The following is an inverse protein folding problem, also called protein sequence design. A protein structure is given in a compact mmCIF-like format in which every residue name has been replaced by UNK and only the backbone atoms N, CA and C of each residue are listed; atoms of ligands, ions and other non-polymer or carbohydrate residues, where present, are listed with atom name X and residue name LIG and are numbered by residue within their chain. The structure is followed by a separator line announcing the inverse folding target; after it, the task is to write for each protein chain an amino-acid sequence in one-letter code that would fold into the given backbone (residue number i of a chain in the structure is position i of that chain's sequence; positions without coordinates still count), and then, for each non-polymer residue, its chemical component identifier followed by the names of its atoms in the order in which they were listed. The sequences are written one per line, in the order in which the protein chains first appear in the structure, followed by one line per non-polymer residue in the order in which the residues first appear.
data_IF_834130052298
#
_entry.id   IF_834130052298
#
_cell.length_a   1.000
_cell.length_b   1.000
_cell.length_c   1.000
_cell.angle_alpha   90.00
_cell.angle_beta   90.00
_cell.angle_gamma   90.00
#
_symmetry.space_group_name_H-M   'P 1'
#
loop_
_entity.id
_entity.type
_entity.pdbx_description
1 polymer ?
#
# COMPACT_ATOMS: atom_id res chain seq x y z
N UNK A 1 1.90 16.26 -59.10
CA UNK A 1 2.39 16.09 -57.75
C UNK A 1 3.59 15.11 -57.69
N UNK A 2 4.62 15.40 -56.57
CA UNK A 2 5.71 14.91 -56.67
C UNK A 2 5.75 14.01 -55.61
N UNK A 3 5.68 12.42 -55.82
CA UNK A 3 5.94 11.13 -54.85
C UNK A 3 7.17 11.18 -54.08
N UNK A 4 6.77 11.27 -52.63
CA UNK A 4 8.46 11.20 -51.85
C UNK A 4 8.98 9.99 -51.35
N UNK A 5 9.15 9.31 -52.23
CA UNK A 5 10.32 7.92 -51.71
C UNK A 5 11.33 8.13 -50.55
N UNK A 6 10.88 7.48 -49.44
CA UNK A 6 12.03 8.11 -48.63
C UNK A 6 12.58 6.77 -48.80
N UNK A 7 14.35 6.84 -49.26
CA UNK A 7 15.23 6.47 -49.13
C UNK A 7 16.06 6.73 -48.08
N UNK A 8 16.11 5.49 -47.54
CA UNK A 8 17.34 5.49 -46.29
C UNK A 8 18.42 5.10 -46.67
N UNK A 9 19.52 5.94 -46.51
CA UNK A 9 20.83 5.35 -46.96
C UNK A 9 21.54 4.47 -46.30
N UNK A 10 22.37 3.20 -46.93
CA UNK A 10 22.88 2.59 -46.28
C UNK A 10 23.63 2.89 -45.29
N UNK A 11 24.00 3.67 -45.47
CA UNK A 11 25.17 3.99 -44.79
C UNK A 11 24.88 5.18 -43.44
N UNK A 12 23.56 5.55 -43.41
CA UNK A 12 23.33 5.85 -41.76
C UNK A 12 23.19 4.86 -41.07
N UNK A 13 22.27 3.57 -41.48
CA UNK A 13 21.92 2.79 -40.88
C UNK A 13 23.31 1.97 -39.93
N UNK A 14 24.24 2.17 -40.28
CA UNK A 14 25.87 1.46 -40.55
C UNK A 14 26.46 2.48 -39.28
N UNK A 15 26.28 3.96 -39.21
CA UNK A 15 26.36 5.21 -38.74
C UNK A 15 25.99 4.72 -36.96
N UNK A 16 24.25 4.46 -37.34
CA UNK A 16 23.69 4.12 -36.42
C UNK A 16 24.31 2.46 -35.59
N UNK A 17 24.31 1.73 -35.86
CA UNK A 17 24.75 0.53 -34.98
C UNK A 17 26.37 0.55 -34.36
N UNK A 18 27.13 1.48 -35.21
CA UNK A 18 28.15 1.84 -34.20
C UNK A 18 27.80 2.50 -32.91
N UNK A 19 27.04 3.66 -32.96
CA UNK A 19 26.55 4.29 -32.03
C UNK A 19 26.25 3.76 -31.10
N UNK A 20 25.32 2.46 -31.58
CA UNK A 20 24.59 1.77 -30.41
C UNK A 20 25.24 0.57 -29.47
N UNK A 21 26.79 0.03 -30.64
CA UNK A 21 27.86 -0.57 -29.96
C UNK A 21 28.60 0.11 -28.95
N UNK A 22 29.07 1.46 -29.21
CA UNK A 22 30.04 1.90 -28.74
C UNK A 22 29.03 2.34 -27.16
N UNK A 23 27.69 2.94 -26.94
CA UNK A 23 26.83 2.90 -26.38
C UNK A 23 26.40 1.82 -25.03
N UNK A 24 26.79 0.77 -25.64
CA UNK A 24 26.82 -1.08 -25.22
C UNK A 24 27.86 -0.90 -24.42
N UNK A 25 28.66 -0.76 -24.92
CA UNK A 25 30.36 -0.72 -24.87
C UNK A 25 30.45 -0.40 -23.37
N UNK A 26 30.36 0.93 -23.59
CA UNK A 26 29.95 1.84 -22.50
C UNK A 26 29.42 1.68 -21.05
N UNK A 27 27.89 1.13 -21.52
CA UNK A 27 26.60 0.38 -20.44
C UNK A 27 28.06 -0.43 -19.82
N UNK A 28 28.29 -1.64 -20.58
CA UNK A 28 29.40 -2.60 -20.11
C UNK A 28 29.94 -2.56 -18.93
N UNK A 29 30.95 -1.55 -19.63
CA UNK A 29 31.94 -0.49 -18.70
C UNK A 29 31.42 -0.72 -17.32
N UNK A 30 30.85 0.58 -17.52
CA UNK A 30 30.24 0.69 -16.23
C UNK A 30 29.34 -0.02 -15.24
N UNK A 31 28.76 -1.07 -16.17
CA UNK A 31 28.08 -2.38 -14.95
C UNK A 31 29.08 -3.31 -14.39
N UNK A 32 30.07 -2.89 -15.33
CA UNK A 32 31.20 -3.97 -14.63
C UNK A 32 32.55 -3.25 -13.18
N UNK A 33 32.39 -2.21 -13.86
CA UNK A 33 32.67 -1.02 -12.39
C UNK A 33 32.07 -1.05 -11.07
N UNK A 34 30.18 -1.15 -11.15
CA UNK A 34 29.52 -1.23 -10.55
C UNK A 34 29.50 -2.78 -9.84
N UNK A 35 29.85 -3.47 -10.30
CA UNK A 35 29.64 -4.88 -9.84
C UNK A 35 31.07 -4.94 -9.28
N UNK A 36 31.77 -4.33 -9.56
CA UNK A 36 33.42 -4.42 -8.69
C UNK A 36 33.45 -3.79 -7.67
N UNK A 37 32.64 -2.49 -7.10
CA UNK A 37 32.41 -1.65 -6.01
C UNK A 37 31.28 -2.52 -5.25
N UNK A 38 30.52 -3.10 -5.86
CA UNK A 38 29.57 -4.21 -5.10
C UNK A 38 30.58 -5.18 -4.02
N UNK A 39 31.11 -6.12 -4.73
CA UNK A 39 31.88 -6.84 -4.37
C UNK A 39 33.28 -6.29 -3.28
N UNK A 40 33.34 -5.71 -3.57
CA UNK A 40 34.57 -4.32 -2.91
C UNK A 40 33.95 -4.13 -1.86
N UNK A 41 32.61 -3.32 -1.38
CA UNK A 41 31.60 -3.71 -0.29
C UNK A 41 31.34 -4.87 0.50
N UNK A 42 30.88 -5.91 -0.21
CA UNK A 42 31.03 -7.35 0.39
C UNK A 42 32.01 -7.75 1.08
N UNK A 43 33.25 -7.36 0.17
CA UNK A 43 34.57 -7.89 1.31
C UNK A 43 34.61 -6.98 2.11
N UNK A 44 35.10 -5.99 2.47
CA UNK A 44 34.71 -4.93 3.18
C UNK A 44 33.78 -5.70 4.63
N UNK A 45 32.89 -5.19 4.34
CA UNK A 45 31.47 -5.86 5.64
C UNK A 45 32.23 -7.14 6.01
N UNK A 46 32.57 -8.37 5.46
CA UNK A 46 33.27 -9.38 5.24
C UNK A 46 33.97 -9.31 6.60
N UNK A 47 35.19 -8.39 6.24
CA UNK A 47 36.84 -8.29 7.00
C UNK A 47 36.23 -7.64 7.94
N UNK A 48 34.97 -6.61 8.69
CA UNK A 48 34.45 -6.23 10.10
C UNK A 48 33.97 -7.02 10.44
N UNK A 49 33.30 -8.10 9.95
CA UNK A 49 32.61 -9.23 10.81
C UNK A 49 32.65 -9.70 11.90
N UNK A 50 34.87 -10.34 11.87
CA UNK A 50 34.87 -10.74 13.27
C UNK A 50 35.32 -10.08 14.43
N UNK A 51 35.33 -8.78 13.92
CA UNK A 51 35.81 -7.69 15.30
C UNK A 51 34.07 -7.83 15.89
N UNK A 52 32.81 -8.32 15.59
CA UNK A 52 31.57 -7.56 16.12
C UNK A 52 31.16 -8.85 17.03
N UNK A 53 31.78 -10.28 16.83
CA UNK A 53 31.54 -11.19 17.61
C UNK A 53 32.44 -11.77 18.58
N UNK A 54 33.62 -10.97 19.01
CA UNK A 54 34.52 -11.57 20.52
C UNK A 54 34.34 -10.69 21.27
N UNK A 55 32.75 -10.82 22.33
CA UNK A 55 32.54 -10.60 23.60
C UNK A 55 31.51 -11.88 23.84
N UNK A 56 32.41 -12.51 24.96
CA UNK A 56 31.28 -13.19 25.54
C UNK A 56 32.64 -14.12 26.45
N UNK A 57 32.84 -13.74 27.72
CA UNK A 57 33.95 -13.93 28.45
C UNK A 57 32.70 -14.58 29.62
N UNK A 58 33.00 -15.29 30.62
CA UNK A 58 31.95 -15.82 31.49
C UNK A 58 32.67 -15.32 33.23
N UNK A 59 31.68 -15.07 33.43
CA UNK A 59 32.09 -14.28 35.03
C UNK A 59 32.14 -15.72 35.79
N UNK A 60 33.06 -15.82 36.97
CA UNK A 60 32.76 -16.83 37.63
C UNK A 60 32.43 -16.37 39.07
N UNK A 61 31.95 -17.80 39.45
CA UNK A 61 30.83 -17.93 40.56
C UNK A 61 31.38 -17.97 41.98
N UNK A 62 30.95 -18.06 43.46
CA UNK A 62 31.25 -18.01 44.53
C UNK A 62 30.02 -17.21 45.64
N UNK A 63 29.25 -18.02 46.58
CA UNK A 63 29.58 -19.19 46.66
C UNK A 63 27.57 -19.62 47.84
N UNK A 64 27.58 -19.67 49.08
CA UNK A 64 27.24 -20.83 49.80
C UNK A 64 25.29 -20.30 50.55
N UNK A 65 24.75 -20.88 51.20
CA UNK A 65 23.46 -20.87 52.13
C UNK A 65 23.75 -21.37 53.27
N UNK A 66 22.24 -21.20 54.00
CA UNK A 66 22.23 -22.29 55.31
C UNK A 66 20.77 -22.31 55.36
N UNK A 67 19.88 -23.45 55.18
CA UNK A 67 19.51 -24.36 56.29
C UNK A 67 18.00 -23.81 56.65
N UNK A 68 17.11 -24.72 55.90
CA UNK A 68 16.26 -25.58 56.09
C UNK A 68 15.91 -25.96 57.68
N UNK A 69 14.22 -25.48 57.68
CA UNK A 69 13.37 -26.43 58.54
C UNK A 69 12.24 -26.43 57.63
N UNK A 70 11.55 -27.81 58.17
CA UNK A 70 10.03 -28.04 56.96
C UNK A 70 9.59 -28.50 58.29
N UNK A 71 8.27 -29.46 58.05
CA UNK A 71 7.03 -28.88 57.28
C UNK A 71 5.54 -28.94 57.80
N UNK A 72 4.54 -29.08 56.83
CA UNK A 72 3.41 -29.93 57.28
C UNK A 72 2.09 -29.23 57.23
N UNK A 73 1.06 -29.65 56.85
CA UNK A 73 -0.03 -29.72 56.72
C UNK A 73 -1.65 -28.61 55.90
N UNK A 74 -1.31 -28.92 54.76
CA UNK A 74 -2.97 -29.58 54.22
C UNK A 74 -3.92 -30.37 55.60
N UNK A 75 -5.37 -29.76 54.91
CA UNK A 75 -6.45 -29.66 54.00
C UNK A 75 -7.53 -28.81 54.23
N UNK A 76 -8.34 -28.91 52.71
CA UNK A 76 -9.67 -28.84 52.51
C UNK A 76 -10.51 -29.10 53.31
N UNK A 77 -11.97 -27.91 53.31
CA UNK A 77 -13.08 -28.66 52.46
C UNK A 77 -13.92 -27.29 52.16
N UNK A 78 -14.87 -27.35 51.36
CA UNK A 78 -15.94 -28.52 50.53
C UNK A 78 -17.04 -27.80 51.56
N UNK A 79 -17.89 -27.54 50.93
CA UNK A 79 -19.49 -28.02 50.30
C UNK A 79 -20.09 -26.56 49.65
N UNK A 80 -21.21 -27.26 48.59
CA UNK A 80 -22.04 -26.78 47.84
C UNK A 80 -23.45 -27.05 48.82
N UNK A 81 -24.87 -26.22 48.33
CA UNK A 81 -25.83 -26.96 48.48
C UNK A 81 -26.50 -25.17 47.91
N UNK A 82 -27.56 -25.32 46.71
CA UNK A 82 -28.54 -24.60 46.01
C UNK A 82 -29.62 -25.27 46.86
N UNK A 83 -31.40 -24.97 46.17
CA UNK A 83 -31.82 -23.90 45.85
C UNK A 83 -32.82 -22.98 46.68
N UNK A 84 -34.00 -22.17 46.76
CA UNK A 84 -35.32 -22.38 46.22
C UNK A 84 -35.95 -20.67 46.28
N UNK A 85 -37.37 -20.86 45.34
CA UNK A 85 -38.16 -19.73 44.89
C UNK A 85 -38.83 -19.26 46.14
N UNK A 86 -39.44 -17.94 45.56
CA UNK A 86 -40.67 -17.44 44.73
C UNK A 86 -40.25 -16.23 44.49
N UNK A 87 -41.20 -16.12 43.28
CA UNK A 87 -42.16 -14.76 42.96
C UNK A 87 -41.79 -13.32 42.53
N UNK A 88 -42.05 -12.88 41.38
CA UNK A 88 -42.57 -11.62 40.78
C UNK A 88 -42.03 -10.04 41.58
N UNK A 89 -41.89 -8.70 41.14
CA UNK A 89 -42.68 -7.94 40.13
C UNK A 89 -41.94 -6.99 39.68
N UNK A 90 -41.98 -6.87 37.92
CA UNK A 90 -42.00 -5.57 37.47
C UNK A 90 -40.27 -4.95 37.35
N UNK A 91 -40.06 -4.78 36.02
CA UNK A 91 -38.81 -3.75 35.35
C UNK A 91 -39.61 -2.50 35.00
N UNK A 92 -38.70 -1.39 34.60
CA UNK A 92 -37.26 -1.48 34.20
C UNK A 92 -36.87 -0.12 34.80
N UNK A 93 -35.45 -0.55 34.77
CA UNK A 93 -34.42 0.46 34.28
C UNK A 93 -32.89 0.11 34.27
N UNK A 94 -32.22 0.72 33.37
CA UNK A 94 -31.19 0.66 32.61
C UNK A 94 -29.75 0.88 33.40
N UNK A 95 -28.67 0.14 33.58
CA UNK A 95 -27.30 -0.01 33.86
C UNK A 95 -26.44 -0.56 33.02
N UNK A 96 -25.33 -0.56 33.42
CA UNK A 96 -23.95 -0.88 31.75
C UNK A 96 -23.83 -2.16 31.94
N UNK A 97 -23.56 -2.98 30.85
CA UNK A 97 -22.68 -3.99 30.32
C UNK A 97 -21.49 -3.65 30.21
N UNK A 98 -20.40 -3.97 30.81
CA UNK A 98 -19.27 -3.81 30.89
C UNK A 98 -18.07 -4.82 29.65
N UNK A 99 -18.33 -4.47 28.30
CA UNK A 99 -17.66 -5.55 27.62
C UNK A 99 -16.07 -5.77 27.76
N UNK A 100 -15.88 -6.90 28.33
CA UNK A 100 -14.29 -7.72 28.70
C UNK A 100 -13.28 -6.96 26.98
N UNK A 101 -12.18 -6.96 26.91
CA UNK A 101 -11.24 -7.48 25.98
C UNK A 101 -11.24 -7.68 24.93
N UNK A 102 -10.68 -6.69 24.10
CA UNK A 102 -10.47 -7.08 22.95
C UNK A 102 -8.86 -6.50 23.09
N UNK A 103 -8.06 -6.96 22.87
CA UNK A 103 -6.29 -6.75 22.90
C UNK A 103 -5.58 -6.12 21.64
N UNK A 104 -5.57 -4.67 21.96
CA UNK A 104 -4.96 -4.43 20.90
C UNK A 104 -3.49 -4.81 20.70
N UNK A 105 -3.10 -4.41 19.15
CA UNK A 105 -1.38 -5.07 18.73
C UNK A 105 -1.28 -3.34 18.81
N UNK A 106 -0.88 -2.97 19.95
CA UNK A 106 -0.23 -1.94 20.02
C UNK A 106 1.57 -1.86 20.04
N UNK A 107 1.47 -1.21 18.79
CA UNK A 107 2.42 -0.55 18.39
C UNK A 107 2.91 0.68 19.69
N UNK A 108 4.59 0.94 19.62
CA UNK A 108 4.45 1.76 20.80
C UNK A 108 4.22 3.37 20.57
N UNK A 109 4.42 4.15 21.00
CA UNK A 109 3.34 5.25 21.32
C UNK A 109 4.37 6.32 20.06
N UNK A 110 3.69 7.02 19.72
CA UNK A 110 3.89 7.92 18.57
C UNK A 110 4.26 9.15 19.44
N UNK A 111 5.42 8.95 19.46
CA UNK A 111 5.95 10.12 19.49
C UNK A 111 6.41 11.36 17.97
N UNK A 112 5.41 12.54 18.45
CA UNK A 112 5.26 13.63 17.14
C UNK A 112 6.51 14.41 17.27
N UNK A 113 7.90 14.04 17.04
CA UNK A 113 9.28 15.00 16.95
C UNK A 113 8.87 15.66 15.55
N UNK A 114 8.82 16.56 15.87
CA UNK A 114 8.48 17.92 14.87
C UNK A 114 9.63 18.10 13.78
N UNK A 115 10.25 17.39 12.74
CA UNK A 115 11.17 17.37 11.96
C UNK A 115 11.31 18.82 11.25
N UNK A 116 12.20 19.58 11.47
CA UNK A 116 12.73 20.35 10.92
C UNK A 116 14.48 19.69 10.16
N UNK A 117 13.90 19.73 8.81
CA UNK A 117 15.21 19.38 8.39
C UNK A 117 15.67 19.98 7.87
N UNK A 118 17.38 20.67 8.54
CA UNK A 118 18.44 21.17 8.20
C UNK A 118 18.83 20.27 7.12
N UNK A 119 19.83 21.08 6.28
CA UNK A 119 20.87 20.15 5.29
C UNK A 119 21.60 19.07 5.55
N UNK A 120 22.19 18.23 4.61
CA UNK A 120 23.27 17.54 4.99
C UNK A 120 23.36 16.41 5.61
N UNK A 121 22.89 14.81 5.66
CA UNK A 121 23.35 13.74 5.91
C UNK A 121 22.74 13.09 5.47
N UNK A 122 23.18 12.51 4.02
CA UNK A 122 22.43 11.35 3.44
C UNK A 122 22.36 10.17 4.19
N UNK A 123 21.75 9.49 5.08
CA UNK A 123 21.33 8.62 5.29
C UNK A 123 21.08 7.51 4.33
N UNK A 124 21.24 6.54 3.97
CA UNK A 124 20.93 5.70 2.72
C UNK A 124 19.45 5.62 2.39
N UNK A 125 18.53 6.70 1.39
CA UNK A 125 16.96 7.06 1.20
C UNK A 125 16.26 5.48 1.58
N UNK A 126 16.56 4.71 1.78
CA UNK A 126 15.97 3.03 1.73
C UNK A 126 15.98 3.15 3.70
N UNK A 127 16.76 3.53 4.56
CA UNK A 127 16.74 3.60 6.05
C UNK A 127 15.98 4.46 6.11
N UNK A 128 15.16 5.31 5.58
CA UNK A 128 14.50 6.75 5.84
C UNK A 128 13.26 6.06 5.73
N UNK A 129 13.37 5.72 3.95
CA UNK A 129 12.13 5.34 3.79
C UNK A 129 11.30 3.81 5.19
N UNK A 130 12.36 3.21 5.25
CA UNK A 130 12.10 1.83 6.26
C UNK A 130 11.62 2.34 7.36
N UNK A 131 12.40 3.56 8.46
CA UNK A 131 12.30 4.49 9.38
C UNK A 131 11.16 4.45 9.27
N UNK A 132 10.28 5.58 8.11
CA UNK A 132 8.91 6.26 7.95
C UNK A 132 8.34 5.18 8.37
N UNK A 133 7.99 3.94 7.60
CA UNK A 133 7.27 2.42 7.71
C UNK A 133 7.25 2.42 8.64
N UNK A 134 7.79 1.71 9.33
CA UNK A 134 8.25 1.34 10.62
C UNK A 134 7.68 2.12 11.85
N UNK A 135 7.70 3.71 11.76
CA UNK A 135 7.20 4.24 12.73
C UNK A 135 5.81 4.55 12.57
N UNK A 136 5.27 4.22 11.69
CA UNK A 136 3.45 4.55 11.38
C UNK A 136 3.40 5.39 10.48
N UNK A 137 4.68 6.62 10.49
CA UNK A 137 4.51 8.03 10.10
C UNK A 137 3.76 8.44 8.83
N UNK A 138 2.25 8.23 8.67
CA UNK A 138 1.97 8.64 6.92
C UNK A 138 2.09 10.10 6.30
N UNK A 139 1.69 11.03 7.59
CA UNK A 139 2.28 11.86 6.89
C UNK A 139 3.88 12.27 6.67
N UNK A 140 4.72 11.52 7.16
CA UNK A 140 5.95 11.77 6.80
C UNK A 140 6.01 10.74 5.27
N UNK A 141 5.70 9.48 5.04
CA UNK A 141 5.27 8.99 4.15
C UNK A 141 4.89 9.46 2.63
N UNK A 142 3.54 10.66 3.15
CA UNK A 142 3.27 11.46 1.65
C UNK A 142 4.28 12.59 1.36
N UNK A 143 5.21 13.23 2.56
CA UNK A 143 5.54 14.31 1.92
C UNK A 143 7.36 13.30 1.57
N UNK A 144 7.71 12.53 1.87
CA UNK A 144 8.88 11.63 1.28
C UNK A 144 8.65 11.25 0.27
N UNK A 145 7.55 10.52 -0.37
CA UNK A 145 6.95 10.61 -1.78
C UNK A 145 6.33 11.74 -2.62
N UNK A 146 5.87 12.84 -2.16
CA UNK A 146 6.14 13.77 -2.91
C UNK A 146 7.38 14.82 -3.60
N UNK A 147 8.40 14.43 -2.43
CA UNK A 147 9.65 14.92 -2.87
C UNK A 147 10.63 14.20 -4.17
N UNK A 148 9.68 12.94 -4.36
CA UNK A 148 10.75 11.81 -5.39
C UNK A 148 9.34 11.91 -6.49
N UNK A 149 8.22 12.66 -6.40
CA UNK A 149 7.34 12.17 -7.51
C UNK A 149 7.84 12.59 -8.86
N UNK A 150 8.43 12.81 -9.47
CA UNK A 150 9.78 12.87 -10.65
C UNK A 150 9.83 10.91 -10.61
N UNK A 151 10.16 10.32 -9.62
CA UNK A 151 11.17 9.29 -10.13
C UNK A 151 9.93 7.99 -9.50
N UNK A 152 8.89 7.98 -10.09
CA UNK A 152 7.42 7.43 -9.75
C UNK A 152 7.49 5.66 -10.05
N UNK A 153 9.04 5.14 -10.89
CA UNK A 153 9.07 4.05 -10.99
C UNK A 153 9.88 3.64 -9.62
N UNK A 154 10.96 4.20 -9.02
CA UNK A 154 11.65 4.00 -8.24
C UNK A 154 10.72 3.94 -6.95
N UNK A 155 9.55 4.98 -6.70
CA UNK A 155 9.02 4.76 -5.27
C UNK A 155 8.01 3.75 -5.50
N UNK A 156 7.55 2.87 -6.90
CA UNK A 156 6.55 1.79 -7.32
C UNK A 156 7.34 0.51 -6.87
N UNK A 157 8.76 0.59 -7.04
CA UNK A 157 9.50 -0.31 -6.72
C UNK A 157 9.74 -0.49 -4.81
N UNK A 158 11.02 0.58 -4.71
CA UNK A 158 10.75 0.83 -2.98
C UNK A 158 9.65 0.63 -1.78
N UNK A 159 8.52 1.37 -2.33
CA UNK A 159 7.52 1.95 -1.07
C UNK A 159 6.91 0.40 -0.93
N UNK A 160 6.31 -0.69 -1.78
CA UNK A 160 5.77 -1.67 -1.86
C UNK A 160 6.72 -2.53 -0.82
N UNK A 161 8.11 -2.97 -1.01
CA UNK A 161 8.68 -3.45 -0.06
C UNK A 161 9.04 -2.87 1.38
N UNK A 162 9.00 -1.79 1.53
CA UNK A 162 9.34 -0.65 2.95
C UNK A 162 7.49 -0.91 3.76
N UNK A 163 6.29 -0.67 3.06
CA UNK A 163 5.62 -0.88 3.79
C UNK A 163 5.28 -2.05 4.04
N UNK A 164 5.59 -3.49 3.97
CA UNK A 164 5.77 -4.60 4.52
C UNK A 164 6.22 -4.57 6.25
N UNK A 165 6.88 -3.49 6.44
CA UNK A 165 7.71 -3.28 7.21
C UNK A 165 7.05 -2.58 8.90
N UNK A 166 5.39 -1.78 8.28
CA UNK A 166 4.33 -0.49 9.07
C UNK A 166 3.97 -2.44 9.90
N UNK A 167 3.47 -2.11 10.85
CA UNK A 167 2.70 -2.64 12.12
C UNK A 167 1.56 -2.98 11.37
N UNK A 168 0.74 -1.76 10.78
CA UNK A 168 -0.40 -1.70 10.21
C UNK A 168 -0.53 -1.07 8.83
N UNK A 169 0.08 -1.53 7.84
CA UNK A 169 0.21 -0.74 6.47
C UNK A 169 -0.94 -0.15 6.16
N UNK A 170 -2.19 -0.71 6.42
CA UNK A 170 -3.56 -0.44 6.19
C UNK A 170 -3.61 0.94 6.24
N UNK A 171 -3.75 1.22 7.89
CA UNK A 171 -3.51 2.07 8.41
C UNK A 171 -2.64 3.63 8.31
N UNK A 172 -1.50 3.10 7.63
CA UNK A 172 -0.18 3.96 7.62
C UNK A 172 -0.83 4.42 5.80
N UNK A 173 -1.08 4.03 4.89
CA UNK A 173 -1.55 4.11 3.76
C UNK A 173 -2.84 5.14 4.09
N UNK A 174 -3.77 4.82 4.61
CA UNK A 174 -5.19 5.72 5.17
C UNK A 174 -4.55 7.13 5.06
N UNK A 175 -3.67 7.05 6.65
CA UNK A 175 -2.95 8.43 6.93
C UNK A 175 -2.15 8.82 6.13
N UNK A 176 -1.40 8.05 5.02
CA UNK A 176 -0.46 8.72 4.27
C UNK A 176 -1.70 9.55 2.89
N UNK A 177 -2.51 9.03 2.80
CA UNK A 177 -3.64 9.76 1.72
C UNK A 177 -4.06 10.94 2.31
N UNK A 178 -4.63 10.90 3.34
CA UNK A 178 -5.18 11.87 4.15
C UNK A 178 -6.83 12.86 3.71
N UNK A 179 -6.71 14.07 3.92
CA UNK A 179 -8.46 14.46 3.76
C UNK A 179 -8.50 15.25 2.27
N UNK A 180 -7.29 14.89 1.17
CA UNK A 180 -7.45 15.92 0.06
C UNK A 180 -8.50 15.63 -0.67
N UNK A 181 -8.98 14.30 -0.50
CA UNK A 181 -10.23 14.02 -1.30
C UNK A 181 -11.67 14.88 -1.10
N UNK A 182 -11.69 15.28 -0.25
CA UNK A 182 -12.75 16.62 0.73
C UNK A 182 -12.75 17.53 -0.10
N UNK A 183 -11.45 18.46 -0.86
CA UNK A 183 -11.07 19.19 -0.91
C UNK A 183 -11.59 19.30 -2.94
N UNK A 184 -11.27 20.58 -3.53
CA UNK A 184 -11.96 20.45 -4.60
C UNK A 184 -10.42 20.83 -5.25
N UNK A 185 -9.94 19.55 -6.37
CA UNK A 185 -8.90 19.73 -6.74
C UNK A 185 -7.73 20.64 -7.08
N UNK A 186 -8.35 21.88 -6.89
CA UNK A 186 -7.76 22.89 -7.11
C UNK A 186 -6.78 23.83 -6.18
N UNK A 187 -7.24 23.42 -4.93
CA UNK A 187 -7.02 23.67 -3.39
C UNK A 187 -5.75 23.21 -3.03
N UNK A 188 -5.08 21.83 -3.76
CA UNK A 188 -4.38 20.94 -2.67
C UNK A 188 -3.03 20.80 -3.42
N UNK A 189 -1.94 20.86 -3.10
CA UNK A 189 -0.71 20.57 -4.07
C UNK A 189 -0.70 19.41 -4.24
N UNK A 190 -0.32 19.59 -5.85
CA UNK A 190 -0.62 18.85 -6.69
C UNK A 190 0.34 17.46 -6.36
N UNK A 191 1.41 17.60 -6.17
CA UNK A 191 2.33 16.96 -5.61
C UNK A 191 2.42 15.53 -4.36
N UNK A 192 1.92 16.53 -3.45
CA UNK A 192 1.03 15.78 -2.13
C UNK A 192 0.04 14.56 -2.66
N UNK A 193 -1.05 15.48 -3.36
CA UNK A 193 -2.00 14.57 -4.39
C UNK A 193 -1.39 13.26 -4.85
N UNK A 194 -0.91 13.77 -6.14
CA UNK A 194 -0.18 12.45 -6.29
C UNK A 194 0.74 11.60 -5.88
N UNK A 195 1.28 12.24 -4.71
CA UNK A 195 1.99 10.69 -3.57
C UNK A 195 0.56 10.21 -2.48
N UNK A 196 -0.06 11.28 -2.84
CA UNK A 196 -1.69 10.25 -1.46
C UNK A 196 -1.95 9.08 -2.46
N UNK A 197 -2.02 9.43 -3.48
CA UNK A 197 -2.54 8.34 -4.60
C UNK A 197 -1.72 7.16 -5.08
N UNK A 198 -0.53 7.60 -5.30
CA UNK A 198 1.00 6.66 -5.48
C UNK A 198 0.67 5.59 -4.25
N UNK A 199 0.35 6.21 -2.73
CA UNK A 199 0.52 5.11 -1.54
C UNK A 199 -0.47 4.59 -1.90
N UNK A 200 -1.48 4.36 -2.19
CA UNK A 200 -2.62 3.52 -2.52
C UNK A 200 -2.21 2.81 -3.82
N UNK A 201 -1.62 3.26 -4.76
CA UNK A 201 -0.87 2.00 -5.31
C UNK A 201 0.08 1.20 -5.79
N UNK A 202 0.71 1.50 -4.65
CA UNK A 202 1.63 1.50 -4.04
C UNK A 202 1.53 -0.06 -2.98
N UNK A 203 0.48 0.23 -2.36
CA UNK A 203 -0.26 -0.60 -1.20
C UNK A 203 -0.95 -1.99 -1.83
N UNK A 204 -1.40 -1.56 -2.98
CA UNK A 204 -1.85 -2.88 -4.06
C UNK A 204 -0.76 -3.85 -4.51
N UNK A 205 0.60 -2.95 -4.64
CA UNK A 205 1.41 -3.67 -5.78
C UNK A 205 2.36 -4.41 -4.43
N UNK A 206 2.17 -3.45 -3.11
CA UNK A 206 2.77 -4.77 -1.69
C UNK A 206 2.59 -6.28 -1.58
N UNK A 207 0.69 -6.49 -2.47
CA UNK A 207 -0.16 -7.61 -2.33
C UNK A 207 -0.77 -7.57 -1.19
N UNK A 208 -1.90 -7.47 -1.35
CA UNK A 208 -3.46 -7.31 -0.17
C UNK A 208 -3.86 -8.55 -0.55
N UNK A 209 -2.68 -10.06 -0.20
CA UNK A 209 -3.26 -11.12 -0.40
C UNK A 209 -4.25 -11.63 1.03
N UNK A 210 -4.38 -12.52 1.44
CA UNK A 210 -5.28 -12.85 2.12
C UNK A 210 -5.01 -13.07 3.75
N UNK A 211 -3.38 -12.45 4.02
CA UNK A 211 -2.85 -12.72 5.17
C UNK A 211 -3.01 -11.04 5.82
N UNK A 212 -2.85 -10.27 4.83
CA UNK A 212 -3.21 -8.59 5.33
C UNK A 212 -4.62 -8.33 5.83
N UNK A 213 -5.01 -8.83 7.06
CA UNK A 213 -6.04 -8.50 7.92
C UNK A 213 -6.15 -6.81 7.81
N UNK A 214 -7.26 -6.04 7.28
CA UNK A 214 -7.30 -5.16 7.08
C UNK A 214 -8.04 -5.25 8.16
N UNK A 215 -7.55 -4.41 9.71
CA UNK A 215 -8.89 -4.03 10.77
C UNK A 215 -10.12 -3.11 10.17
N UNK A 216 -11.29 -3.66 10.86
CA UNK A 216 -12.91 -3.14 10.83
C UNK A 216 -12.68 -1.48 10.80
N UNK A 217 -11.78 -1.04 11.86
CA UNK A 217 -11.99 0.20 12.52
C UNK A 217 -11.18 1.28 10.95
N UNK A 218 -10.24 0.53 10.18
CA UNK A 218 -9.65 1.51 9.26
C UNK A 218 -10.24 1.33 7.85
N UNK A 219 -11.11 0.09 7.97
CA UNK A 219 -11.98 0.00 6.72
C UNK A 219 -13.31 1.24 6.64
N UNK A 220 -13.49 0.94 7.86
CA UNK A 220 -14.94 1.46 8.44
C UNK A 220 -14.66 3.54 8.15
N UNK A 221 -13.38 3.78 8.45
CA UNK A 221 -12.84 4.88 7.83
C UNK A 221 -12.50 5.29 6.22
N UNK A 222 -12.01 3.93 5.97
CA UNK A 222 -11.97 3.90 4.53
C UNK A 222 -13.47 4.53 3.68
N UNK A 223 -14.60 3.51 4.09
CA UNK A 223 -15.80 3.75 3.34
C UNK A 223 -15.91 5.31 3.69
N UNK A 224 -16.04 5.63 4.70
CA UNK A 224 -16.70 6.99 4.65
C UNK A 224 -16.06 7.93 3.93
N UNK A 225 -14.38 7.73 3.74
CA UNK A 225 -13.84 9.08 2.91
C UNK A 225 -14.03 8.57 1.53
N UNK A 226 -14.66 7.45 0.77
CA UNK A 226 -14.76 6.95 -0.55
C UNK A 226 -15.87 7.48 -0.58
N UNK A 227 -16.92 7.21 0.45
CA UNK A 227 -18.87 7.75 0.34
C UNK A 227 -18.55 8.92 0.38
N UNK A 228 -17.89 10.27 1.09
CA UNK A 228 -17.52 11.35 1.06
C UNK A 228 -16.93 11.85 -0.39
N UNK A 229 -16.07 11.39 -0.75
CA UNK A 229 -15.57 11.85 -2.40
C UNK A 229 -16.27 11.48 -3.31
N UNK A 230 -17.16 10.16 -3.34
CA UNK A 230 -18.21 10.07 -4.17
C UNK A 230 -19.36 11.27 -4.30
N UNK A 231 -19.68 11.65 -2.81
CA UNK A 231 -20.62 12.89 -3.06
C UNK A 231 -19.82 14.19 -3.88
N UNK A 232 -19.18 14.05 -3.25
CA UNK A 232 -17.83 15.14 -3.84
C UNK A 232 -18.03 15.42 -5.38
N UNK A 233 -18.01 14.16 -5.92
CA UNK A 233 -17.42 14.29 -7.24
C UNK A 233 -19.21 14.19 -7.75
N UNK A 234 -20.16 13.80 -7.26
CA UNK A 234 -21.83 13.84 -7.85
C UNK A 234 -22.11 15.35 -8.11
N UNK A 235 -21.58 16.04 -6.85
CA UNK A 235 -22.03 17.43 -6.92
C UNK A 235 -21.11 18.35 -7.78
N UNK A 236 -19.99 17.75 -8.02
CA UNK A 236 -19.22 18.09 -9.09
C UNK A 236 -19.30 18.49 -10.50
N UNK A 237 -20.59 17.40 -10.84
CA UNK A 237 -21.00 17.25 -12.04
C UNK A 237 -21.09 16.20 -12.34
N UNK A 238 -21.05 15.11 -11.42
CA UNK A 238 -21.01 13.63 -11.68
C UNK A 238 -19.94 12.74 -11.71
N UNK A 239 -19.33 11.71 -11.84
CA UNK A 239 -18.56 10.93 -11.93
C UNK A 239 -18.03 10.95 -12.98
N UNK A 240 -18.33 10.85 -14.15
CA UNK A 240 -18.20 10.44 -15.45
C UNK A 240 -17.77 12.09 -15.85
N UNK A 241 -17.88 13.26 -15.37
CA UNK A 241 -17.21 14.64 -15.45
C UNK A 241 -15.81 14.65 -14.56
N UNK A 242 -15.41 13.80 -13.48
CA UNK A 242 -14.29 14.00 -12.61
C UNK A 242 -12.97 14.01 -13.36
N UNK A 243 -11.52 14.45 -12.91
CA UNK A 243 -10.88 14.68 -13.40
C UNK A 243 -10.32 13.34 -13.23
N UNK A 244 -9.02 13.15 -14.40
CA UNK A 244 -8.29 11.79 -13.90
C UNK A 244 -7.82 11.84 -12.73
N UNK A 245 -7.62 12.37 -11.74
CA UNK A 245 -6.67 12.39 -10.41
C UNK A 245 -7.39 11.82 -9.49
N UNK A 246 -8.77 12.46 -9.34
CA UNK A 246 -9.82 12.39 -9.21
C UNK A 246 -10.29 10.51 -8.72
N UNK A 247 -10.39 10.37 -10.05
CA UNK A 247 -11.19 9.34 -10.35
C UNK A 247 -9.31 7.78 -10.48
N UNK A 248 -8.49 8.30 -10.46
CA UNK A 248 -7.72 7.79 -10.24
C UNK A 248 -7.48 7.11 -8.65
N UNK A 249 -7.99 8.35 -8.08
CA UNK A 249 -7.49 8.55 -6.42
C UNK A 249 -8.87 7.49 -5.72
N UNK A 250 -10.10 7.78 -6.20
CA UNK A 250 -11.02 6.89 -5.41
C UNK A 250 -11.13 5.58 -6.26
N UNK A 251 -10.95 5.49 -7.26
CA UNK A 251 -10.63 3.75 -7.77
C UNK A 251 -9.73 3.15 -6.95
N UNK A 252 -8.52 3.32 -6.77
CA UNK A 252 -7.33 3.10 -5.98
C UNK A 252 -7.77 2.62 -4.70
N UNK A 253 -8.56 3.97 -3.89
CA UNK A 253 -9.33 3.57 -2.66
C UNK A 253 -9.96 2.23 -2.37
N UNK A 254 -11.53 2.07 -3.02
CA UNK A 254 -11.85 1.52 -3.44
C UNK A 254 -11.59 0.13 -3.57
N UNK A 255 -10.49 0.30 -4.35
CA UNK A 255 -9.36 -1.23 -4.49
C UNK A 255 -8.67 -1.71 -3.37
N UNK A 256 -8.03 -0.62 -2.23
CA UNK A 256 -7.62 -1.21 -1.51
C UNK A 256 -8.54 -1.73 -0.38
N UNK A 257 -9.20 -0.96 0.20
CA UNK A 257 -10.12 -1.30 1.25
C UNK A 257 -11.71 -1.54 0.92
N UNK A 258 -11.55 -1.52 -0.10
CA UNK A 258 -13.37 -2.79 -0.57
C UNK A 258 -14.41 -1.23 -1.13
N UNK A 259 -15.70 -2.04 -1.29
CA UNK A 259 -15.92 -1.29 -2.24
C UNK A 259 -17.19 -0.63 -1.36
N UNK A 260 -17.74 0.25 -1.23
CA UNK A 260 -18.74 0.59 0.04
C UNK A 260 -20.24 0.35 -0.41
N UNK A 261 -21.37 0.32 -0.07
CA UNK A 261 -22.77 -0.61 -0.45
C UNK A 261 -23.25 0.79 -1.17
N UNK A 262 -22.68 2.25 -1.05
CA UNK A 262 -23.23 3.32 -1.61
C UNK A 262 -22.84 3.62 -3.05
N UNK A 263 -21.89 2.32 -3.64
CA UNK A 263 -21.53 2.70 -4.66
C UNK A 263 -22.76 1.68 -5.99
N UNK A 264 -22.56 2.11 -6.83
CA UNK A 264 -23.65 1.40 -8.16
C UNK A 264 -22.20 0.91 -9.22
N UNK A 265 -22.81 -0.23 -10.15
CA UNK A 265 -22.16 -0.50 -10.90
C UNK A 265 -21.56 0.60 -12.15
N UNK A 266 -22.30 1.16 -11.94
CA UNK A 266 -22.21 2.51 -13.21
C UNK A 266 -21.06 3.91 -12.92
N UNK A 267 -21.09 3.87 -11.34
CA UNK A 267 -19.86 4.38 -10.94
C UNK A 267 -18.53 4.10 -10.93
N UNK A 268 -18.40 2.18 -10.69
CA UNK A 268 -17.23 2.01 -11.11
C UNK A 268 -16.79 1.79 -12.40
N UNK A 269 -17.84 1.50 -13.33
CA UNK A 269 -17.34 1.65 -14.57
C UNK A 269 -17.17 2.98 -15.65
N UNK A 270 -17.22 4.28 -14.50
CA UNK A 270 -17.22 5.42 -15.42
C UNK A 270 -15.54 6.20 -14.19
N UNK A 271 -15.51 5.54 -13.21
CA UNK A 271 -14.08 5.61 -12.89
C UNK A 271 -13.04 5.05 -13.50
N UNK A 272 -13.27 3.91 -13.83
CA UNK A 272 -12.58 2.84 -15.14
C UNK A 272 -12.15 3.51 -16.30
N UNK A 273 -13.31 4.60 -17.10
CA UNK A 273 -13.02 4.83 -18.22
C UNK A 273 -12.47 6.63 -18.37
N UNK A 274 -12.65 6.87 -16.72
CA UNK A 274 -11.78 8.16 -16.46
C UNK A 274 -10.26 7.91 -16.06
N UNK A 275 -9.86 6.89 -15.67
CA UNK A 275 -8.73 6.62 -15.23
C UNK A 275 -8.24 6.15 -16.55
N UNK A 276 -6.61 6.38 -16.94
CA UNK A 276 -5.50 5.74 -17.27
C UNK A 276 -5.21 4.34 -17.01
N UNK A 277 -6.23 3.57 -16.45
CA UNK A 277 -6.06 2.34 -16.61
C UNK A 277 -4.27 1.83 -17.51
N UNK A 278 -3.75 1.78 -17.97
CA UNK A 278 -2.87 1.35 -18.68
C UNK A 278 -1.71 1.26 -17.64
N UNK A 279 -1.02 2.65 -17.07
CA UNK A 279 -0.52 2.85 -15.68
C UNK A 279 -0.19 2.22 -14.64
N UNK A 280 -1.67 1.75 -13.60
CA UNK A 280 -2.52 1.26 -12.48
C UNK A 280 -2.57 -0.11 -12.62
N UNK A 281 -2.96 -0.52 -14.32
CA UNK A 281 -3.40 -2.16 -14.31
C UNK A 281 -2.66 -2.84 -13.47
N UNK A 282 -1.09 -2.99 -13.29
CA UNK A 282 -0.71 -4.33 -12.00
C UNK A 282 -1.16 -3.75 -10.75
N UNK A 283 -1.49 -2.88 -10.28
CA UNK A 283 -1.76 -2.51 -9.03
C UNK A 283 -3.55 -3.24 -8.87
N UNK A 284 -3.92 -2.69 -9.91
CA UNK A 284 -5.56 -2.80 -9.78
C UNK A 284 -5.87 -4.38 -10.26
N UNK A 285 -4.88 -5.34 -10.61
CA UNK A 285 -5.58 -6.34 -10.78
C UNK A 285 -4.85 -7.49 -9.54
N UNK A 286 -4.06 -6.76 -8.81
CA UNK A 286 -3.70 -6.97 -7.17
C UNK A 286 -5.52 -6.79 -6.19
N UNK A 287 -5.78 -6.05 -6.63
CA UNK A 287 -7.27 -6.05 -5.69
C UNK A 287 -8.28 -7.50 -5.48
N UNK A 288 -8.23 -8.35 -4.84
CA UNK A 288 -9.50 -8.92 -4.61
C UNK A 288 -10.74 -8.75 -5.02
N UNK A 289 -11.06 -7.31 -4.58
CA UNK A 289 -12.41 -7.17 -4.59
C UNK A 289 -13.15 -6.32 -6.18
N UNK A 290 -11.60 -5.46 -6.54
CA UNK A 290 -12.34 -4.78 -8.12
C UNK A 290 -12.37 -6.41 -9.01
N UNK A 291 -11.06 -7.11 -8.57
CA UNK A 291 -10.88 -8.19 -9.44
C UNK A 291 -12.15 -9.15 -9.29
N UNK A 292 -13.29 -9.43 -8.25
CA UNK A 292 -14.24 -10.03 -7.80
C UNK A 292 -15.30 -9.11 -8.85
N UNK A 293 -15.86 -8.49 -8.71
CA UNK A 293 -16.91 -7.11 -9.12
C UNK A 293 -16.98 -7.28 -10.62
N UNK A 294 -15.63 -7.26 -11.30
CA UNK A 294 -15.71 -6.15 -12.83
C UNK A 294 -13.97 -6.88 -13.53
N UNK A 295 -14.41 -8.31 -13.17
CA UNK A 295 -12.87 -8.97 -14.21
C UNK A 295 -12.67 -8.50 -15.44
N UNK A 296 -13.88 -8.65 -16.08
CA UNK A 296 -13.38 -8.19 -17.53
C UNK A 296 -13.60 -6.84 -18.01
N UNK A 297 -13.92 -5.85 -17.39
CA UNK A 297 -13.40 -4.62 -17.67
C UNK A 297 -12.61 -4.52 -17.41
N UNK A 298 -11.77 -4.97 -16.60
CA UNK A 298 -9.81 -5.09 -16.50
C UNK A 298 -9.37 -5.47 -17.30
N UNK A 299 -9.73 -6.65 -18.08
CA UNK A 299 -9.13 -7.67 -19.51
C UNK A 299 -9.64 -6.73 -21.06
N UNK A 300 -10.95 -5.92 -21.10
CA UNK A 300 -11.21 -4.91 -22.40
C UNK A 300 -10.74 -3.91 -22.16
N UNK A 301 -10.28 -3.45 -21.44
CA UNK A 301 -9.65 -2.16 -21.42
C UNK A 301 -7.58 -2.50 -21.69
N UNK A 302 -7.53 -3.93 -22.38
CA UNK A 302 -6.31 -4.27 -22.67
C UNK A 302 -6.31 -4.19 -24.23
N UNK A 303 -7.58 -4.32 -24.84
CA UNK A 303 -7.53 -4.59 -26.12
C UNK A 303 -7.90 -3.91 -27.09
N UNK A 304 -8.92 -2.46 -26.38
CA UNK A 304 -9.53 -1.52 -27.21
C UNK A 304 -9.24 -0.47 -26.62
N UNK A 305 -8.21 1.08 -26.93
CA UNK A 305 -8.71 2.18 -25.66
C UNK A 305 -9.53 2.80 -25.96
N UNK A 306 -10.46 2.87 -27.21
CA UNK A 306 -11.51 3.67 -27.56
C UNK A 306 -12.61 2.75 -27.54
N UNK A 307 -13.97 2.57 -26.25
CA UNK A 307 -15.10 2.11 -26.58
C UNK A 307 -15.97 3.68 -26.28
N UNK A 308 -15.66 4.44 -27.84
CA UNK A 308 -16.72 5.65 -27.79
C UNK A 308 -16.53 4.77 -29.43
N UNK A 309 -17.17 3.80 -29.72
CA UNK A 309 -18.20 3.57 -31.10
C UNK A 309 -19.74 2.83 -30.55
N UNK A 310 -20.58 3.02 -30.91
CA UNK A 310 -22.13 2.99 -30.50
C UNK A 310 -22.18 1.95 -29.94
N UNK A 311 -22.87 1.38 -29.01
CA UNK A 311 -24.68 0.86 -28.76
C UNK A 311 -25.26 0.70 -30.14
N UNK A 312 -25.62 0.33 -30.78
CA UNK A 312 -26.38 0.53 -31.94
C UNK A 312 -26.67 -0.91 -32.48
N UNK A 313 -27.34 -1.48 -31.91
CA UNK A 313 -27.97 -2.97 -32.80
C UNK A 313 -27.27 -3.89 -33.64
N UNK A 314 -26.52 -4.47 -33.04
CA UNK A 314 -26.23 -6.23 -33.23
C UNK A 314 -25.91 -6.97 -32.68
N UNK A 315 -26.80 -8.26 -32.52
CA UNK A 315 -26.44 -9.87 -32.08
C UNK A 315 -25.30 -9.58 -31.10
N UNK A 316 -26.03 -10.01 -29.71
CA UNK A 316 -25.66 -10.71 -28.60
C UNK A 316 -24.60 -12.30 -28.76
N UNK A 317 -24.13 -12.65 -30.21
CA UNK A 317 -24.16 -14.01 -30.58
C UNK A 317 -22.43 -14.53 -30.73
N UNK A 318 -21.57 -13.22 -30.58
CA UNK A 318 -19.93 -13.46 -30.64
C UNK A 318 -19.32 -13.62 -28.84
N UNK A 319 -19.96 -13.30 -27.77
CA UNK A 319 -19.29 -13.54 -26.13
C UNK A 319 -19.12 -15.07 -26.25
N UNK A 320 -20.14 -15.52 -26.80
CA UNK A 320 -20.47 -17.13 -26.34
C UNK A 320 -18.80 -17.90 -26.22
N UNK A 321 -18.27 -17.37 -27.15
CA UNK A 321 -17.35 -18.19 -27.76
C UNK A 321 -15.61 -18.49 -26.66
N UNK A 322 -15.86 -17.31 -25.75
CA UNK A 322 -14.31 -17.37 -24.82
C UNK A 322 -14.52 -17.81 -23.73
N UNK A 323 -15.42 -18.98 -23.41
CA UNK A 323 -15.93 -19.78 -22.62
C UNK A 323 -15.62 -21.35 -22.23
N UNK A 324 -14.73 -21.76 -23.60
CA UNK A 324 -14.32 -22.74 -23.83
C UNK A 324 -12.39 -22.90 -24.35
N UNK A 325 -11.77 -22.35 -23.56
CA UNK A 325 -10.14 -23.35 -24.13
C UNK A 325 -9.50 -22.83 -22.47
#
# INVERSE_FOLDING_TARGET
MVNASSQTHPHDSIANLRALSDSLSAFQGCFTELHQHIDSIRSAIHSVLPLLTTNNTPLPASSPPPTTVSPVLEPEQSWESDPSEEEEVQSPHREDVQSHNSEEFQCPAREEVQFHLSEEVQRPLCSMLEYICKSGAGRGLRRYMAKRISDVNILLEEVPKALRLACNPARLVLECMGKFYEQKSKAFPKDLSKASILGLECFLLMGIDKSVNIEKRVKDEADKAALAWRKRLITEGGIRNAIKMDAQGLLLLIGCFGIPGGFANEDIRDLLQKCRIKHIKGALRRSNVLMAKTPGLLFINSICPDFSCGLRNGNCSEIAALRKC
#
